data_IF_829244716870
#
_entry.id   IF_829244716870
#
_cell.length_a   1.000
_cell.length_b   1.000
_cell.length_c   1.000
_cell.angle_alpha   90.00
_cell.angle_beta   90.00
_cell.angle_gamma   90.00
#
_symmetry.space_group_name_H-M   'P 1'
#
loop_
_entity.id
_entity.type
_entity.pdbx_description
1 polymer ?
#
# COMPACT_ATOMS: atom_id res chain seq x y z
N UNK A 1 -35.54 10.63 38.89
CA UNK A 1 -34.79 11.48 38.19
C UNK A 1 -33.45 10.73 37.52
N UNK A 2 -33.29 9.95 36.31
CA UNK A 2 -32.20 9.95 36.27
C UNK A 2 -31.27 9.67 34.66
N UNK A 3 -30.52 10.23 34.51
CA UNK A 3 -30.14 11.26 33.36
C UNK A 3 -29.64 9.95 32.25
N UNK A 4 -29.97 10.39 31.19
CA UNK A 4 -29.59 9.84 29.86
C UNK A 4 -28.51 8.53 30.26
N UNK A 5 -28.35 8.11 29.37
CA UNK A 5 -27.43 6.80 28.63
C UNK A 5 -27.34 7.96 27.19
N UNK A 6 -26.25 8.16 27.26
CA UNK A 6 -25.53 8.65 25.91
C UNK A 6 -24.73 7.69 24.74
N UNK A 7 -25.69 6.72 23.90
CA UNK A 7 -25.49 5.87 23.33
C UNK A 7 -24.67 6.71 22.42
N UNK A 8 -23.18 6.24 22.65
CA UNK A 8 -21.89 6.90 21.53
C UNK A 8 -22.28 6.00 20.38
N UNK A 9 -22.69 6.69 19.13
CA UNK A 9 -22.71 6.59 18.21
C UNK A 9 -21.69 5.99 17.29
N UNK A 10 -20.96 4.73 17.52
CA UNK A 10 -20.05 4.23 16.48
C UNK A 10 -20.33 4.23 14.95
N UNK A 11 -20.03 5.52 14.61
CA UNK A 11 -20.55 6.11 12.83
C UNK A 11 -19.16 4.93 12.22
N UNK A 12 -19.66 4.22 11.58
CA UNK A 12 -18.89 2.90 11.22
C UNK A 12 -18.95 3.95 9.33
N UNK A 13 -18.03 4.40 9.48
CA UNK A 13 -17.50 4.90 8.30
C UNK A 13 -16.92 3.84 7.41
N UNK A 14 -17.21 2.89 6.81
CA UNK A 14 -16.76 1.98 5.81
C UNK A 14 -17.03 2.48 4.71
N UNK A 15 -16.13 3.70 4.59
CA UNK A 15 -15.56 4.04 2.93
C UNK A 15 -15.15 3.26 2.39
N UNK A 16 -16.01 2.51 1.82
CA UNK A 16 -15.15 1.61 0.58
C UNK A 16 -14.29 2.64 -0.56
N UNK A 17 -12.67 2.21 0.13
CA UNK A 17 -11.84 3.13 -0.39
C UNK A 17 -11.84 2.71 -1.76
N UNK A 18 -12.75 4.09 -2.89
CA UNK A 18 -12.61 3.87 -3.94
C UNK A 18 -10.86 3.99 -4.55
N UNK A 19 -10.18 3.05 -5.54
CA UNK A 19 -8.44 3.63 -5.34
C UNK A 19 -8.42 4.48 -5.85
N UNK A 20 -8.06 5.80 -5.82
CA UNK A 20 -7.61 6.91 -7.12
C UNK A 20 -6.29 6.55 -7.87
N UNK A 21 -6.46 7.45 -8.95
CA UNK A 21 -5.30 7.18 -10.16
C UNK A 21 -3.85 6.75 -9.79
N UNK A 22 -3.74 7.42 -8.53
CA UNK A 22 -2.22 6.48 -8.60
C UNK A 22 -2.05 5.72 -8.57
N UNK A 23 -2.83 5.47 -6.92
CA UNK A 23 -2.52 3.77 -6.54
C UNK A 23 -3.03 2.68 -7.49
N UNK A 24 -3.69 3.00 -8.48
CA UNK A 24 -4.38 2.26 -9.72
C UNK A 24 -2.73 1.66 -10.60
N UNK A 25 -1.87 3.08 -10.73
CA UNK A 25 -1.15 3.06 -11.54
C UNK A 25 0.07 1.93 -10.80
N UNK A 26 0.05 2.27 -9.60
CA UNK A 26 1.30 1.38 -8.70
C UNK A 26 0.84 0.40 -8.85
N UNK A 27 -0.69 0.24 -8.58
CA UNK A 27 -0.51 -1.31 -8.21
C UNK A 27 -0.84 -2.05 -9.57
N UNK A 28 -0.69 -1.44 -10.89
CA UNK A 28 -0.86 -2.23 -12.11
C UNK A 28 0.59 -2.47 -12.70
N UNK A 29 1.44 -1.40 -11.91
CA UNK A 29 3.15 -2.11 -12.28
C UNK A 29 3.67 -2.50 -11.19
N UNK A 30 3.05 -2.91 -9.96
CA UNK A 30 3.74 -4.13 -9.26
C UNK A 30 3.05 -5.59 -9.88
N UNK A 31 1.45 -5.60 -9.89
CA UNK A 31 0.87 -6.57 -10.76
C UNK A 31 1.70 -7.27 -11.70
N UNK A 32 2.07 -6.78 -12.48
CA UNK A 32 3.09 -7.22 -14.20
C UNK A 32 4.41 -7.59 -13.48
N UNK A 33 4.96 -6.85 -12.23
CA UNK A 33 5.90 -7.23 -11.86
C UNK A 33 6.02 -9.13 -11.48
N UNK A 34 5.44 -8.36 -10.42
CA UNK A 34 5.04 -10.29 -9.24
C UNK A 34 4.25 -10.43 -9.46
N UNK A 35 3.63 -11.21 -11.03
CA UNK A 35 2.63 -12.28 -11.40
C UNK A 35 2.07 -12.78 -10.48
N UNK A 36 3.09 -13.84 -9.41
CA UNK A 36 2.58 -15.00 -8.76
C UNK A 36 2.52 -14.19 -7.12
N UNK A 37 2.29 -12.86 -6.72
CA UNK A 37 2.28 -12.82 -5.71
C UNK A 37 0.60 -12.34 -4.86
N UNK A 38 0.54 -13.06 -4.14
CA UNK A 38 -1.04 -13.30 -3.67
C UNK A 38 -1.47 -12.03 -2.67
N UNK A 39 -0.54 -10.93 -2.79
CA UNK A 39 -0.79 -9.95 -1.82
C UNK A 39 0.20 -9.14 -2.67
N UNK A 40 -1.01 -7.75 -2.87
CA UNK A 40 -0.26 -6.46 -3.98
C UNK A 40 -1.29 -5.37 -3.40
N UNK A 41 -1.25 -4.85 -2.57
CA UNK A 41 -1.61 -3.70 -1.78
C UNK A 41 -0.42 -1.94 -1.96
N UNK A 42 -0.96 -1.14 -2.61
CA UNK A 42 -0.89 0.23 -2.86
C UNK A 42 -1.80 1.20 -2.07
N UNK A 43 -1.44 1.85 -0.84
CA UNK A 43 -2.31 2.72 -0.12
C UNK A 43 -1.25 4.01 -0.38
N UNK A 44 -2.32 5.57 -0.59
CA UNK A 44 -1.70 6.83 -1.18
C UNK A 44 -2.30 7.09 0.75
N UNK A 45 -0.71 7.35 1.46
CA UNK A 45 -0.84 7.99 2.54
C UNK A 45 -0.54 9.58 2.78
N UNK A 46 -0.58 10.33 2.16
CA UNK A 46 -0.32 11.57 1.68
C UNK A 46 -1.47 12.17 1.63
N UNK A 47 -2.75 12.01 2.05
CA UNK A 47 -3.86 12.64 2.10
C UNK A 47 -4.80 12.44 0.82
N UNK A 48 -4.42 11.96 -0.45
CA UNK A 48 -4.57 12.45 -1.79
C UNK A 48 -3.99 13.09 -2.87
N UNK A 49 -2.91 13.58 -2.38
CA UNK A 49 -2.13 14.20 -2.58
C UNK A 49 -1.36 13.63 -3.75
N UNK A 50 -1.25 12.35 -3.93
CA UNK A 50 -0.75 11.29 -4.78
C UNK A 50 0.86 11.17 -4.69
N UNK A 51 1.72 11.44 -3.28
CA UNK A 51 2.53 11.91 -3.28
C UNK A 51 3.59 11.02 -2.37
N UNK A 52 2.71 10.59 -1.48
CA UNK A 52 3.28 9.23 -0.64
C UNK A 52 2.85 8.10 -0.45
N UNK A 53 3.03 6.81 -0.68
CA UNK A 53 2.13 5.48 -0.87
C UNK A 53 2.87 4.57 0.02
N UNK A 54 2.53 3.50 0.88
CA UNK A 54 2.48 2.49 1.41
C UNK A 54 2.52 1.49 0.75
N UNK A 55 3.24 0.74 0.44
CA UNK A 55 3.44 -0.81 -0.59
C UNK A 55 3.38 -1.64 0.32
N UNK A 56 2.65 -2.46 0.04
CA UNK A 56 3.16 -4.19 0.58
C UNK A 56 2.93 -5.06 -0.20
N UNK A 57 3.89 -6.05 -0.68
CA UNK A 57 4.19 -7.31 -1.61
C UNK A 57 4.45 -8.37 -0.59
N UNK A 58 3.89 -9.26 -1.04
CA UNK A 58 4.22 -10.76 -0.18
C UNK A 58 4.03 -11.93 -1.71
N UNK A 59 5.15 -12.50 -1.95
CA UNK A 59 5.84 -13.09 -2.84
C UNK A 59 6.94 -14.18 -2.95
N UNK A 60 6.57 -14.97 -3.15
CA UNK A 60 7.52 -16.34 -3.26
C UNK A 60 8.71 -15.56 -4.08
N UNK A 61 8.90 -14.55 -4.87
CA UNK A 61 10.16 -14.40 -5.38
C UNK A 61 10.92 -13.65 -3.94
N UNK A 62 10.83 -13.34 -2.93
CA UNK A 62 11.39 -12.85 -2.16
C UNK A 62 12.03 -14.14 -1.36
N UNK A 63 11.51 -15.31 -1.45
CA UNK A 63 12.34 -16.58 -0.73
C UNK A 63 13.54 -16.42 -1.12
N UNK A 64 14.70 -16.49 0.17
CA UNK A 64 15.74 -16.67 0.06
C UNK A 64 16.62 -15.41 -0.19
N UNK A 65 15.83 -14.07 -0.27
CA UNK A 65 16.57 -13.03 -0.43
C UNK A 65 16.36 -12.01 0.75
N UNK A 66 17.11 -11.21 1.32
CA UNK A 66 17.51 -10.42 1.86
C UNK A 66 16.80 -9.27 2.40
N UNK A 67 15.87 -8.53 3.36
CA UNK A 67 14.87 -7.67 3.09
C UNK A 67 15.63 -6.61 2.09
N UNK A 68 16.71 -5.82 2.63
CA UNK A 68 17.43 -5.04 1.81
C UNK A 68 17.08 -5.47 0.10
N UNK A 69 17.02 -6.58 -0.15
CA UNK A 69 16.83 -7.34 -2.04
C UNK A 69 15.75 -6.56 -1.95
N UNK A 70 15.30 -7.34 -1.31
CA UNK A 70 13.62 -7.46 -1.55
C UNK A 70 12.91 -5.88 -1.89
N UNK A 71 13.39 -5.37 -0.63
CA UNK A 71 12.67 -3.63 -1.02
C UNK A 71 13.62 -3.00 -2.84
N UNK A 72 15.04 -3.29 -2.49
CA UNK A 72 15.11 -2.95 -4.03
C UNK A 72 14.47 -3.56 -5.11
N UNK A 73 14.26 -4.90 -5.36
CA UNK A 73 12.98 -5.44 -6.67
C UNK A 73 11.99 -4.37 -6.35
N UNK A 74 11.09 -3.88 -4.99
CA UNK A 74 10.22 -2.96 -5.33
C UNK A 74 10.33 -1.37 -6.05
N UNK A 75 11.86 -1.22 -5.36
CA UNK A 75 11.96 -0.09 -5.29
C UNK A 75 12.33 0.32 -7.31
N UNK A 76 13.38 -1.06 -7.78
CA UNK A 76 13.19 -1.17 -8.71
C UNK A 76 11.70 -1.05 -10.03
N UNK A 77 10.90 -1.61 -9.62
CA UNK A 77 9.78 -1.84 -10.74
C UNK A 77 9.38 -0.04 -10.36
N UNK A 78 9.44 0.71 -9.41
CA UNK A 78 8.88 2.33 -9.40
C UNK A 78 9.37 3.06 -9.41
N UNK A 79 10.49 2.70 -10.19
CA UNK A 79 12.06 3.60 -9.55
C UNK A 79 11.92 4.94 -10.77
N UNK A 80 11.14 5.18 -11.52
CA UNK A 80 11.05 6.63 -12.17
C UNK A 80 9.62 7.53 -11.60
N UNK A 81 8.64 6.57 -11.18
CA UNK A 81 7.65 7.06 -10.14
C UNK A 81 8.38 7.40 -8.50
N UNK A 82 8.68 6.68 -7.56
CA UNK A 82 9.39 6.97 -6.53
C UNK A 82 9.81 8.54 -6.67
N UNK A 83 11.09 8.96 -7.47
CA UNK A 83 11.64 10.30 -7.64
C UNK A 83 10.65 11.46 -7.79
N UNK A 84 9.69 11.07 -7.90
CA UNK A 84 8.49 12.00 -7.91
C UNK A 84 7.85 12.57 -6.61
N UNK A 85 7.86 11.06 -5.37
CA UNK A 85 7.23 11.13 -4.49
C UNK A 85 7.91 11.99 -3.27
N UNK A 86 7.19 12.80 -2.24
CA UNK A 86 7.80 13.09 -1.60
C UNK A 86 8.26 11.54 -0.45
N UNK A 87 8.20 10.41 -0.25
CA UNK A 87 8.30 9.67 0.13
C UNK A 87 7.53 7.95 -0.44
N UNK A 88 8.25 7.03 0.18
CA UNK A 88 7.67 5.54 0.12
C UNK A 88 7.85 4.75 1.24
N UNK A 89 6.82 4.18 1.64
CA UNK A 89 6.85 2.94 2.92
C UNK A 89 6.79 2.03 2.10
N UNK A 90 7.98 0.73 2.20
CA UNK A 90 7.80 -0.28 1.42
C UNK A 90 7.77 -1.43 2.49
N UNK A 91 6.91 -2.69 2.53
CA UNK A 91 6.53 -3.73 3.21
C UNK A 91 6.72 -5.00 2.30
N UNK A 92 7.89 -6.00 2.53
CA UNK A 92 7.77 -7.28 1.82
C UNK A 92 7.97 -8.18 2.67
N UNK A 93 7.21 -9.38 1.98
CA UNK A 93 7.42 -10.69 3.13
C UNK A 93 7.48 -11.87 2.10
N UNK A 94 8.36 -12.96 2.61
CA UNK A 94 8.33 -13.99 1.22
C UNK A 94 7.30 -15.36 1.78
N UNK A 95 6.18 -15.70 0.70
CA UNK A 95 4.87 -16.66 1.01
C UNK A 95 5.31 -17.93 0.48
#
# INVERSE_FOLDING_TARGET
MFKAVSTISRRLLSTAATLNEGEQKVLAKLKATFTSAPVIEAEDISGGCGTMYRIRVETADFAGKLKVQQHKLVTECLRDDIKKWHGVVIETKAV
#
